data_IF_457871316166
#
_entry.id   IF_457871316166
#
_cell.length_a   1.000
_cell.length_b   1.000
_cell.length_c   1.000
_cell.angle_alpha   90.00
_cell.angle_beta   90.00
_cell.angle_gamma   90.00
#
_symmetry.space_group_name_H-M   'P 1'
#
loop_
_entity.id
_entity.type
_entity.pdbx_description
1 polymer ?
#
# COMPACT_ATOMS: atom_id res chain seq x y z
N UNK A 1 -29.31 7.00 -3.35
CA UNK A 1 -27.72 6.40 -3.34
C UNK A 1 -26.89 7.18 -2.26
N UNK A 2 -26.54 6.95 -1.21
CA UNK A 2 -25.79 7.78 -0.12
C UNK A 2 -24.35 7.86 -1.06
N UNK A 3 -24.41 9.17 -0.84
CA UNK A 3 -23.21 9.90 -1.38
C UNK A 3 -21.87 9.45 -1.41
N UNK A 4 -21.67 8.61 0.00
CA UNK A 4 -20.59 7.56 0.02
C UNK A 4 -20.89 6.41 -0.73
N UNK A 5 -21.08 6.40 -1.59
CA UNK A 5 -21.21 4.42 -2.25
C UNK A 5 -19.85 4.55 -3.59
N UNK A 6 -18.97 3.79 -3.54
CA UNK A 6 -17.72 4.16 -4.27
C UNK A 6 -18.01 3.96 -5.30
N UNK A 7 -17.47 4.22 -6.22
CA UNK A 7 -17.31 3.80 -7.70
C UNK A 7 -16.23 2.58 -7.88
N UNK A 8 -16.95 1.98 -9.07
CA UNK A 8 -16.12 0.44 -9.40
C UNK A 8 -15.04 0.33 -9.15
N UNK A 9 -14.15 1.05 -9.85
CA UNK A 9 -12.99 1.18 -9.87
C UNK A 9 -11.94 0.87 -8.42
N UNK A 10 -12.65 1.77 -7.68
CA UNK A 10 -11.99 1.70 -5.79
C UNK A 10 -12.27 0.55 -5.83
N UNK A 11 -13.62 -0.40 -5.81
CA UNK A 11 -13.34 -1.73 -5.62
C UNK A 11 -12.61 -3.03 -6.30
N UNK A 12 -12.64 -2.85 -7.22
CA UNK A 12 -11.81 -3.22 -8.29
C UNK A 12 -10.41 -2.92 -8.04
N UNK A 13 -9.87 -1.55 -7.37
CA UNK A 13 -8.60 -1.58 -6.89
C UNK A 13 -8.43 -2.03 -5.79
N UNK A 14 -8.71 -1.90 -4.66
CA UNK A 14 -8.78 -3.01 -3.17
C UNK A 14 -8.68 -3.93 -3.07
N UNK A 15 -9.70 -4.85 -4.50
CA UNK A 15 -9.64 -6.37 -4.96
C UNK A 15 -8.18 -6.81 -5.49
N UNK A 16 -7.93 -5.95 -6.18
CA UNK A 16 -6.29 -5.95 -6.73
C UNK A 16 -5.34 -5.55 -6.06
N UNK A 17 -4.96 -4.52 -4.78
CA UNK A 17 -4.16 -3.93 -4.26
C UNK A 17 -4.16 -5.21 -3.25
N UNK A 18 -5.42 -5.33 -2.41
CA UNK A 18 -4.98 -6.38 -1.40
C UNK A 18 -4.34 -7.56 -1.27
N UNK A 19 -4.58 -8.60 -2.50
CA UNK A 19 -3.59 -9.20 -2.92
C UNK A 19 -2.03 -9.44 -2.85
N UNK A 20 -2.12 -7.88 -3.62
CA UNK A 20 -0.81 -7.60 -3.95
C UNK A 20 -0.05 -7.16 -2.61
N UNK A 21 -0.64 -6.47 -1.56
CA UNK A 21 -0.17 -6.03 -0.66
C UNK A 21 0.10 -7.10 0.28
N UNK A 22 -0.23 -8.22 0.74
CA UNK A 22 -0.74 -9.65 0.84
C UNK A 22 0.87 -9.98 0.63
N UNK A 23 1.18 -10.20 -0.97
CA UNK A 23 2.08 -10.90 -1.70
C UNK A 23 3.54 -10.33 -1.21
N UNK A 24 3.68 -8.77 -0.87
CA UNK A 24 4.55 -7.86 -0.84
C UNK A 24 5.08 -8.06 0.70
N UNK A 25 3.84 -7.94 1.52
CA UNK A 25 4.42 -7.88 3.12
C UNK A 25 4.82 -9.46 3.36
N UNK A 26 3.81 -10.28 3.00
CA UNK A 26 4.92 -11.37 3.31
C UNK A 26 6.10 -12.01 2.52
N UNK A 27 6.56 -11.37 1.30
CA UNK A 27 7.98 -11.42 1.31
C UNK A 27 8.91 -10.79 1.71
N UNK A 28 8.75 -10.01 3.05
CA UNK A 28 9.42 -9.40 3.81
C UNK A 28 9.46 -10.25 4.80
N UNK A 29 8.16 -10.26 5.40
CA UNK A 29 8.03 -10.86 6.62
C UNK A 29 8.53 -12.48 6.90
N UNK A 30 8.33 -13.11 6.12
CA UNK A 30 8.97 -14.75 6.14
C UNK A 30 10.56 -15.04 5.45
N UNK A 31 11.17 -13.95 5.40
CA UNK A 31 12.75 -13.86 5.40
C UNK A 31 13.17 -14.95 6.48
N UNK A 32 14.16 -15.70 6.28
CA UNK A 32 14.92 -16.08 4.98
C UNK A 32 14.10 -16.93 3.56
N UNK A 33 12.78 -17.95 3.85
CA UNK A 33 12.25 -18.83 3.52
C UNK A 33 12.23 -18.02 2.36
N UNK A 34 11.50 -16.51 1.90
CA UNK A 34 11.38 -16.47 0.58
C UNK A 34 12.41 -15.95 -0.33
N UNK A 35 13.64 -16.26 -0.10
CA UNK A 35 15.13 -15.99 -1.04
C UNK A 35 15.44 -17.55 -1.94
N UNK A 36 15.88 -17.40 -2.86
CA UNK A 36 16.55 -18.10 -3.66
C UNK A 36 17.01 -19.51 -2.59
N UNK A 37 16.59 -20.52 -3.01
CA UNK A 37 17.06 -21.87 -2.27
C UNK A 37 16.27 -22.11 -1.43
N UNK A 38 14.83 -21.77 -1.23
CA UNK A 38 13.68 -22.15 -0.52
C UNK A 38 12.46 -22.07 -1.14
N UNK A 39 11.79 -23.12 -0.99
CA UNK A 39 10.42 -23.00 -2.00
C UNK A 39 10.15 -22.15 -1.89
N UNK A 40 9.55 -21.45 -0.83
CA UNK A 40 9.12 -20.20 -1.21
C UNK A 40 9.52 -18.99 -2.16
N UNK A 41 11.14 -18.88 -1.79
CA UNK A 41 11.58 -18.11 -2.90
C UNK A 41 11.50 -18.41 -4.21
N UNK A 42 12.01 -20.10 -4.52
CA UNK A 42 11.86 -20.48 -5.49
C UNK A 42 10.79 -20.38 -6.96
N UNK A 43 9.52 -20.88 -6.18
CA UNK A 43 8.14 -20.87 -6.81
C UNK A 43 7.28 -20.16 -6.76
N UNK A 44 6.92 -19.53 -5.06
CA UNK A 44 5.83 -18.16 -4.66
C UNK A 44 6.27 -16.77 -5.28
N UNK A 45 7.92 -16.84 -4.68
CA UNK A 45 8.76 -15.10 -4.74
C UNK A 45 9.89 -15.33 -5.92
N UNK A 46 9.42 -16.02 -6.96
CA UNK A 46 10.69 -16.25 -7.86
C UNK A 46 10.36 -14.97 -8.54
N UNK A 47 9.57 -14.30 -8.87
CA UNK A 47 9.63 -12.91 -9.84
C UNK A 47 9.80 -11.96 -9.08
N UNK A 48 10.32 -12.09 -7.66
CA UNK A 48 10.26 -11.18 -6.66
C UNK A 48 12.07 -11.25 -6.48
N UNK A 49 12.70 -12.32 -6.03
CA UNK A 49 13.98 -13.03 -6.37
C UNK A 49 14.61 -12.37 -7.40
N UNK A 50 14.24 -12.49 -8.87
CA UNK A 50 14.79 -12.48 -10.22
C UNK A 50 14.75 -11.07 -10.40
N UNK A 51 13.83 -10.11 -10.20
CA UNK A 51 13.28 -9.20 -10.69
C UNK A 51 13.38 -7.82 -9.61
N UNK A 52 12.50 -8.06 -8.44
CA UNK A 52 12.44 -7.27 -7.62
C UNK A 52 13.79 -6.74 -6.84
N UNK A 53 14.43 -7.54 -6.31
CA UNK A 53 15.61 -7.87 -5.23
C UNK A 53 16.98 -7.27 -6.40
N UNK A 54 17.37 -7.30 -8.13
CA UNK A 54 17.76 -6.76 -8.69
C UNK A 54 17.62 -4.87 -9.23
N UNK A 55 15.79 -4.90 -8.81
CA UNK A 55 15.73 -3.25 -9.65
C UNK A 55 15.78 -2.68 -8.09
N UNK A 56 15.20 -3.04 -6.48
CA UNK A 56 15.84 -2.36 -5.19
C UNK A 56 16.48 -3.54 -4.91
N UNK A 57 17.32 -3.17 -4.38
CA UNK A 57 18.50 -3.88 -3.08
C UNK A 57 18.21 -3.79 -1.47
N UNK A 58 17.13 -3.26 -1.23
CA UNK A 58 16.90 -2.95 0.22
C UNK A 58 15.82 -4.53 0.60
N UNK A 59 15.61 -5.09 -0.57
CA UNK A 59 14.50 -6.27 -0.79
C UNK A 59 15.81 -8.11 -0.62
N UNK A 60 17.33 -7.53 -0.82
CA UNK A 60 17.88 -8.11 -1.39
C UNK A 60 18.64 -9.24 0.02
N UNK A 61 18.90 -10.41 0.05
CA UNK A 61 19.54 -11.30 0.78
C UNK A 61 20.73 -10.79 1.61
N UNK A 62 21.58 -10.20 0.73
CA UNK A 62 22.66 -9.46 1.08
C UNK A 62 22.75 -8.31 2.35
N UNK A 63 21.63 -7.25 1.76
CA UNK A 63 20.78 -6.45 2.81
C UNK A 63 20.31 -7.27 4.29
N UNK A 64 19.92 -7.71 3.57
CA UNK A 64 18.89 -8.76 5.69
C UNK A 64 20.14 -9.04 5.90
N UNK A 65 21.39 -10.09 5.57
CA UNK A 65 22.32 -10.70 6.60
C UNK A 65 23.01 -9.81 6.81
N UNK A 66 23.46 -8.32 6.12
CA UNK A 66 24.66 -7.52 6.78
C UNK A 66 24.07 -7.04 7.92
N UNK A 67 23.07 -7.57 8.64
CA UNK A 67 22.52 -6.85 9.60
C UNK A 67 21.13 -5.97 9.45
N UNK A 68 21.21 -5.75 8.48
CA UNK A 68 19.94 -4.74 7.33
C UNK A 68 18.82 -5.63 7.55
N UNK A 69 18.56 -6.43 8.26
CA UNK A 69 17.03 -7.28 8.74
C UNK A 69 17.02 -5.73 9.85
N UNK A 70 17.49 -5.04 9.90
CA UNK A 70 17.28 -3.34 10.13
C UNK A 70 17.71 -1.82 8.87
N UNK A 71 17.26 -3.06 7.97
CA UNK A 71 16.75 -1.52 7.36
C UNK A 71 15.82 -1.34 7.54
N UNK A 72 15.58 -1.05 8.83
CA UNK A 72 14.20 -0.77 9.46
C UNK A 72 13.05 -0.11 8.71
N UNK A 73 13.12 0.94 8.23
CA UNK A 73 11.94 1.52 7.21
C UNK A 73 11.31 0.11 6.22
N UNK A 74 12.17 -0.90 5.51
CA UNK A 74 11.29 -1.80 4.34
C UNK A 74 10.52 -2.02 4.99
N UNK A 75 10.94 -3.22 6.26
CA UNK A 75 10.44 -3.99 7.27
C UNK A 75 9.07 -3.42 7.99
N UNK A 76 9.52 -2.10 8.38
CA UNK A 76 8.30 -1.46 9.08
C UNK A 76 7.10 -0.89 7.63
N UNK A 77 7.59 -0.72 7.05
CA UNK A 77 6.65 -0.79 5.86
C UNK A 77 5.68 -1.83 5.54
N UNK A 78 6.60 -2.87 5.19
CA UNK A 78 5.69 -4.08 5.06
C UNK A 78 4.98 -4.71 6.40
N UNK A 79 5.16 -4.41 7.52
CA UNK A 79 4.79 -4.41 8.77
C UNK A 79 3.17 -3.56 8.90
N UNK A 80 3.63 -2.41 8.44
CA UNK A 80 2.40 -1.42 8.38
C UNK A 80 1.40 -2.12 7.44
N UNK A 81 2.35 -2.27 6.36
CA UNK A 81 0.46 -2.84 4.91
C UNK A 81 -0.50 -4.15 5.66
N UNK A 82 0.51 -4.98 6.51
CA UNK A 82 -0.38 -5.99 7.19
C UNK A 82 -0.57 -5.69 8.77
N UNK A 83 -0.55 -4.67 9.40
CA UNK A 83 -1.33 -4.07 10.21
C UNK A 83 -2.14 -3.07 10.06
N UNK A 84 -1.97 -2.32 9.08
CA UNK A 84 -3.25 -1.21 8.32
C UNK A 84 -3.52 -1.41 6.77
N UNK A 85 -2.83 -1.45 6.63
CA UNK A 85 -3.39 -1.17 4.59
C UNK A 85 -4.70 -2.51 4.44
N UNK A 86 -3.71 -3.90 4.97
CA UNK A 86 -4.55 -4.92 4.76
C UNK A 86 -6.24 -5.68 5.34
N UNK A 87 -5.84 -4.63 6.43
CA UNK A 87 -7.28 -5.42 7.37
C UNK A 87 -8.22 -3.94 7.17
N UNK A 88 -7.49 -2.97 6.57
CA UNK A 88 -8.38 -1.53 6.49
C UNK A 88 -9.32 -2.25 5.39
N UNK A 89 -8.61 -2.68 3.92
CA UNK A 89 -9.01 -2.86 2.79
C UNK A 89 -9.98 -3.65 2.49
N UNK A 90 -9.58 -4.89 3.29
CA UNK A 90 -10.56 -6.07 3.59
C UNK A 90 -11.81 -5.46 4.26
N UNK A 91 -12.24 -4.95 5.39
CA UNK A 91 -12.96 -4.23 6.19
C UNK A 91 -13.89 -3.05 5.06
N UNK A 92 -13.04 -2.87 4.83
CA UNK A 92 -13.76 -1.50 3.56
C UNK A 92 -14.60 -2.26 2.13
N UNK A 93 -13.87 -3.08 1.95
CA UNK A 93 -14.01 -4.45 0.92
C UNK A 93 -15.73 -4.96 1.19
N UNK A 94 -15.65 -5.43 2.71
CA UNK A 94 -16.94 -6.00 3.38
C UNK A 94 -17.92 -5.24 3.65
N UNK A 95 -17.64 -4.07 4.12
CA UNK A 95 -18.73 -2.73 4.54
C UNK A 95 -19.33 -2.54 3.26
N UNK A 96 -18.40 -2.43 1.93
CA UNK A 96 -18.93 -1.93 0.74
C UNK A 96 -20.25 -2.87 0.05
N UNK A 97 -19.80 -4.21 0.42
CA UNK A 97 -20.95 -5.28 0.09
C UNK A 97 -22.21 -5.13 1.23
N UNK A 98 -22.35 -4.62 2.26
CA UNK A 98 -23.89 -4.09 2.93
C UNK A 98 -24.98 -3.53 1.59
N UNK A 99 -26.22 -3.45 1.70
CA UNK A 99 -27.37 -2.87 1.73
C UNK A 99 -27.42 -1.68 2.63
N UNK A 100 -26.93 -2.23 3.48
CA UNK A 100 -26.99 -1.20 4.78
C UNK A 100 -26.17 -0.01 3.89
N UNK A 101 -27.01 1.85 4.00
CA UNK A 101 -26.50 2.85 3.43
C UNK A 101 -25.10 3.17 4.48
N UNK A 102 -25.68 2.54 5.59
CA UNK A 102 -24.64 3.01 7.00
C UNK A 102 -23.08 2.19 6.91
N UNK A 103 -23.39 1.37 6.68
CA UNK A 103 -22.36 0.07 6.29
C UNK A 103 -21.03 0.65 5.48
N UNK A 104 -21.79 0.99 4.01
CA UNK A 104 -21.67 1.65 3.13
C UNK A 104 -20.93 2.87 3.68
N UNK A 105 -21.24 3.85 4.09
CA UNK A 105 -20.74 5.20 4.64
C UNK A 105 -19.52 4.72 5.26
N UNK A 106 -19.27 3.82 6.36
CA UNK A 106 -18.47 3.37 7.36
C UNK A 106 -17.70 2.88 6.17
N UNK A 107 -17.44 2.14 5.27
CA UNK A 107 -16.94 1.33 4.46
C UNK A 107 -15.97 2.32 3.55
N UNK A 108 -16.65 3.44 3.42
CA UNK A 108 -15.96 4.62 2.91
C UNK A 108 -14.75 5.44 3.86
N UNK A 109 -15.28 5.46 5.07
CA UNK A 109 -14.78 6.47 6.15
C UNK A 109 -13.03 5.28 6.19
N UNK A 110 -13.36 3.97 6.16
CA UNK A 110 -12.49 3.36 5.97
C UNK A 110 -11.53 3.27 4.91
N UNK A 111 -12.06 3.25 3.65
CA UNK A 111 -11.15 3.21 2.78
C UNK A 111 -10.19 4.64 2.75
N UNK A 112 -11.24 5.92 2.96
CA UNK A 112 -10.20 6.66 3.31
C UNK A 112 -9.04 7.17 4.24
N UNK A 113 -9.35 6.09 5.04
CA UNK A 113 -7.71 6.35 6.69
C UNK A 113 -6.98 5.06 5.88
N UNK A 114 -7.14 4.19 5.58
CA UNK A 114 -6.53 3.35 4.82
C UNK A 114 -5.61 3.93 3.65
N UNK A 115 -6.36 4.43 2.57
CA UNK A 115 -5.65 5.23 1.79
C UNK A 115 -4.68 6.12 1.84
N UNK A 116 -5.06 7.09 2.41
CA UNK A 116 -4.32 7.95 3.50
C UNK A 116 -2.98 7.83 4.24
N UNK A 117 -2.72 6.67 4.77
CA UNK A 117 -2.15 5.81 5.17
C UNK A 117 -0.68 5.64 3.85
N UNK A 118 -1.60 4.32 2.82
CA UNK A 118 -1.02 4.45 1.89
C UNK A 118 -0.15 5.15 1.36
N UNK A 119 -0.65 6.48 1.39
CA UNK A 119 -0.20 7.76 0.06
C UNK A 119 0.92 8.37 1.35
N UNK A 120 0.53 8.09 2.06
CA UNK A 120 1.68 9.08 3.00
C UNK A 120 3.14 7.75 3.00
N UNK A 121 2.84 6.92 2.98
CA UNK A 121 3.72 5.70 2.99
C UNK A 121 4.51 5.25 2.02
N UNK A 122 3.66 5.02 0.76
CA UNK A 122 4.63 5.41 -0.03
C UNK A 122 5.08 6.38 -0.68
N UNK A 123 4.60 7.83 -0.15
CA UNK A 123 5.50 8.84 -0.50
C UNK A 123 6.50 8.86 -0.30
N UNK A 124 7.02 8.59 1.11
CA UNK A 124 7.66 8.37 2.03
C UNK A 124 8.61 7.44 1.71
N UNK A 125 8.23 6.37 0.69
CA UNK A 125 9.16 5.35 0.36
C UNK A 125 9.92 5.54 -1.15
N UNK A 126 9.25 6.44 -1.72
CA UNK A 126 10.00 6.90 -2.86
C UNK A 126 11.20 8.05 -2.36
N UNK A 127 10.31 9.23 -1.75
CA UNK A 127 11.03 10.26 -0.77
C UNK A 127 12.07 9.66 -0.45
N UNK A 128 12.50 8.33 0.44
CA UNK A 128 13.79 8.01 0.62
C UNK A 128 14.84 7.45 -0.15
N UNK A 129 14.26 6.80 -0.98
CA UNK A 129 15.52 6.56 -2.00
C UNK A 129 16.00 7.53 -2.73
N UNK A 130 15.03 8.54 -3.22
CA UNK A 130 15.80 9.86 -3.99
C UNK A 130 16.41 10.91 -2.90
N UNK A 131 16.03 10.91 -1.58
CA UNK A 131 17.01 11.90 -0.51
C UNK A 131 18.50 10.68 -0.03
N UNK A 132 18.21 9.43 -0.48
CA UNK A 132 19.32 8.31 -0.08
C UNK A 132 20.27 8.49 -1.25
N UNK A 133 19.89 9.37 -2.37
CA UNK A 133 20.48 9.04 -3.89
C UNK A 133 20.53 8.36 -4.84
N UNK A 134 19.13 7.29 -4.55
CA UNK A 134 19.00 6.08 -5.47
C UNK A 134 19.94 4.76 -5.26
N UNK A 135 20.32 4.71 -3.73
CA UNK A 135 21.34 4.47 -3.58
C UNK A 135 20.86 2.24 -3.65
N UNK A 136 19.35 2.15 -3.45
CA UNK A 136 18.66 1.21 -3.25
C UNK A 136 18.60 0.55 -4.64
N UNK A 137 17.96 1.79 -5.87
CA UNK A 137 17.53 1.45 -7.33
C UNK A 137 18.84 1.60 -8.38
N UNK A 138 20.04 2.29 -7.44
CA UNK A 138 21.16 2.16 -8.58
C UNK A 138 21.13 0.98 -9.66
N UNK A 139 20.97 0.00 -9.20
CA UNK A 139 21.80 -1.05 -10.25
C UNK A 139 20.98 -1.65 -11.26
N UNK A 140 19.17 -0.94 -11.12
CA UNK A 140 18.29 -1.93 -12.03
C UNK A 140 18.57 -1.05 -13.17
N UNK A 141 18.19 -1.57 -14.66
CA UNK A 141 18.01 -0.97 -15.66
C UNK A 141 17.05 -0.25 -16.18
N UNK A 142 17.25 0.60 -17.39
CA UNK A 142 16.29 1.94 -17.61
C UNK A 142 14.89 1.44 -16.83
N UNK A 143 14.62 0.65 -17.37
CA UNK A 143 12.92 -0.49 -17.88
C UNK A 143 12.63 -1.00 -16.47
N UNK A 144 13.56 -1.74 -15.45
CA UNK A 144 13.72 -1.71 -14.20
C UNK A 144 13.08 -0.26 -13.18
N UNK A 145 13.59 0.38 -13.47
CA UNK A 145 13.33 2.22 -12.73
C UNK A 145 11.94 2.29 -13.67
N UNK A 146 11.62 2.31 -14.29
CA UNK A 146 10.21 2.65 -15.11
C UNK A 146 9.05 1.45 -14.62
N UNK A 147 9.63 0.08 -14.21
CA UNK A 147 8.38 -0.61 -13.04
C UNK A 147 8.55 -0.52 -11.46
N UNK A 148 9.35 -0.03 -11.41
CA UNK A 148 9.92 0.67 -9.88
C UNK A 148 9.00 1.77 -9.81
N UNK A 149 8.96 2.70 -10.55
CA UNK A 149 7.82 3.86 -10.24
C UNK A 149 6.96 4.23 -11.28
N UNK A 150 6.99 3.03 -11.41
CA UNK A 150 5.32 2.68 -12.44
C UNK A 150 4.36 2.02 -11.52
N UNK A 151 4.65 1.11 -10.38
CA UNK A 151 4.23 0.49 -9.78
C UNK A 151 4.09 0.99 -8.70
N UNK A 152 5.19 1.80 -8.02
CA UNK A 152 4.75 2.75 -6.62
C UNK A 152 3.98 4.28 -6.93
N UNK A 153 4.38 4.67 -8.27
CA UNK A 153 2.82 5.13 -8.61
C UNK A 153 1.91 5.16 -9.32
N UNK A 154 1.66 4.01 -9.11
CA UNK A 154 -0.25 3.62 -9.33
C UNK A 154 -0.49 3.58 -8.29
N UNK A 155 -0.05 3.15 -7.04
CA UNK A 155 -0.26 3.06 -5.40
C UNK A 155 -0.37 4.42 -5.02
N UNK A 156 0.31 5.43 -5.39
CA UNK A 156 0.40 6.86 -4.85
C UNK A 156 -0.67 7.82 -5.48
N UNK A 157 -1.32 7.23 -6.61
CA UNK A 157 -1.75 7.45 -7.58
C UNK A 157 -3.54 7.56 -7.21
N UNK A 158 -3.11 5.94 -7.09
CA UNK A 158 -4.99 5.54 -6.95
C UNK A 158 -4.87 5.63 -5.40
N UNK A 159 -4.04 5.89 -4.00
CA UNK A 159 -4.61 6.12 -2.73
C UNK A 159 -4.30 7.65 -2.71
N UNK A 160 -4.38 8.68 -3.73
CA UNK A 160 -4.67 10.49 -3.68
C UNK A 160 -6.20 10.46 -4.54
N UNK A 161 -6.49 9.45 -5.45
CA UNK A 161 -7.81 9.77 -5.93
C UNK A 161 -8.63 9.39 -5.18
N UNK A 162 -8.38 8.20 -3.96
CA UNK A 162 -9.60 7.75 -3.42
C UNK A 162 -9.78 8.88 -2.17
N UNK A 163 -8.52 9.31 -1.33
CA UNK A 163 -8.69 10.33 -0.59
C UNK A 163 -9.53 11.37 -1.43
N UNK A 164 -8.61 12.21 -2.30
CA UNK A 164 -9.75 13.15 -3.41
C UNK A 164 -10.91 13.31 -3.18
N UNK A 165 -11.56 12.18 -3.34
CA UNK A 165 -12.49 11.63 -3.50
C UNK A 165 -13.57 11.35 -2.25
N UNK A 166 -13.50 10.72 -0.96
CA UNK A 166 -13.88 10.45 0.00
C UNK A 166 -13.61 12.24 0.61
N UNK A 167 -12.95 12.77 1.33
CA UNK A 167 -12.18 13.34 1.90
C UNK A 167 -13.35 14.78 1.66
N UNK A 168 -13.81 15.24 1.01
CA UNK A 168 -14.71 16.30 0.83
C UNK A 168 -16.26 16.11 0.94
N UNK A 169 -16.43 14.93 0.76
CA UNK A 169 -17.85 14.24 1.35
C UNK A 169 -17.97 14.30 2.62
N UNK A 170 -16.86 13.61 3.53
CA UNK A 170 -17.12 13.45 5.20
C UNK A 170 -16.86 14.66 5.28
N UNK A 171 -15.94 16.01 5.01
CA UNK A 171 -16.00 16.92 5.71
C UNK A 171 -17.50 18.14 5.61
N UNK A 172 -17.77 17.72 3.99
CA UNK A 172 -19.50 18.47 3.95
C UNK A 172 -20.05 17.64 5.09
N UNK A 173 -20.40 16.47 5.19
CA UNK A 173 -21.23 15.61 6.17
C UNK A 173 -20.77 16.27 7.96
N UNK A 174 -19.76 16.65 8.11
CA UNK A 174 -19.40 17.10 9.48
C UNK A 174 -19.66 18.64 9.42
N UNK A 175 -19.47 19.27 8.51
CA UNK A 175 -19.98 20.93 8.67
C UNK A 175 -21.60 20.69 8.34
N UNK A 176 -22.42 19.87 7.74
CA UNK A 176 -24.23 19.56 7.85
C UNK A 176 -24.42 19.14 9.70
N UNK A 177 -23.72 18.14 10.37
CA UNK A 177 -24.01 17.90 11.34
C UNK A 177 -23.39 18.57 12.55
N UNK A 178 -22.47 19.21 12.32
CA UNK A 178 -22.04 19.46 14.08
C UNK A 178 -22.52 20.81 13.94
N UNK A 179 -22.80 21.37 15.51
CA UNK A 179 -23.95 22.27 15.74
C UNK A 179 -22.96 23.10 15.91
N UNK A 180 -23.55 24.63 14.89
CA UNK A 180 -23.07 25.88 14.49
C UNK A 180 -22.30 25.97 16.12
N UNK A 181 -21.03 26.68 16.52
CA UNK A 181 -20.68 26.79 17.39
C UNK A 181 -21.40 29.10 17.88
N UNK A 182 -21.62 28.71 18.81
CA UNK A 182 -22.24 29.65 19.44
C UNK A 182 -20.86 31.06 19.85
N UNK A 183 -20.80 31.80 19.00
CA UNK A 183 -19.93 32.89 19.49
C UNK A 183 -20.20 33.45 20.41
#
# INVERSE_FOLDING_TARGET
MSDFTPPKWMRTWFRTATPLAIWDAAFLLLRPYTYSGHFLGDTVYKAYNDLYVVMDTSYSRAVYEAGGALNGYVTSVALSQYITDIPLQILALRLWSSSDPACVAQGSLVALVSQFAVFVRTGLFIGSDVLGGFQSTKNGAHWMKLLYYGTNGAWLVSSAMIVAHFYPKFAEHLRKTLPKRKD
#
